data_IF_452778313307
#
_entry.id   IF_452778313307
#
_cell.length_a   1.000
_cell.length_b   1.000
_cell.length_c   1.000
_cell.angle_alpha   90.00
_cell.angle_beta   90.00
_cell.angle_gamma   90.00
#
_symmetry.space_group_name_H-M   'P 1'
#
loop_
_entity.id
_entity.type
_entity.pdbx_description
1 polymer ?
#
# COMPACT_ATOMS: atom_id res chain seq x y z
N UNK A 1 -11.55 -7.80 20.40
CA UNK A 1 -10.22 -7.13 20.98
C UNK A 1 -9.45 -6.38 20.13
N UNK A 2 -8.69 -5.03 20.52
CA UNK A 2 -8.31 -4.60 19.60
C UNK A 2 -6.99 -5.18 18.93
N UNK A 3 -6.25 -4.37 17.99
CA UNK A 3 -4.86 -4.84 17.36
C UNK A 3 -3.76 -3.92 17.97
N UNK A 4 -3.11 -4.51 18.64
CA UNK A 4 -1.86 -3.69 19.55
C UNK A 4 -0.97 -3.12 18.50
N UNK A 5 -0.71 -3.65 17.58
CA UNK A 5 0.49 -3.30 16.70
C UNK A 5 0.25 -3.55 15.55
N UNK A 6 1.45 -2.82 14.39
CA UNK A 6 0.74 -3.02 13.11
C UNK A 6 2.44 -3.23 12.36
N UNK A 7 3.08 -4.28 11.97
CA UNK A 7 4.36 -4.78 11.41
C UNK A 7 4.40 -4.48 9.82
N UNK A 8 4.58 -3.73 9.05
CA UNK A 8 4.89 -3.34 7.91
C UNK A 8 6.10 -3.21 7.20
N UNK A 9 6.25 -4.32 6.34
CA UNK A 9 7.20 -4.60 5.65
C UNK A 9 7.82 -3.44 4.81
N UNK A 10 8.94 -3.27 5.03
CA UNK A 10 9.98 -1.92 4.19
C UNK A 10 9.91 -1.90 2.99
N UNK A 11 9.45 -3.22 2.00
CA UNK A 11 9.09 -3.32 0.42
C UNK A 11 7.68 -2.77 0.68
N UNK A 12 6.95 -3.29 1.33
CA UNK A 12 5.23 -2.72 1.10
C UNK A 12 4.81 -1.30 1.66
N UNK A 13 5.73 -0.87 2.20
CA UNK A 13 6.24 0.41 3.01
C UNK A 13 6.56 1.45 1.70
N UNK A 14 7.43 0.85 0.90
CA UNK A 14 8.18 1.88 -0.54
C UNK A 14 7.22 1.80 -1.09
N UNK A 15 6.41 0.56 -1.47
CA UNK A 15 5.02 0.45 -2.53
C UNK A 15 3.91 1.73 -2.30
N UNK A 16 3.67 1.67 -1.30
CA UNK A 16 2.67 2.53 -0.66
C UNK A 16 3.03 4.02 -0.66
N UNK A 17 4.28 4.23 -0.41
CA UNK A 17 5.17 5.81 -0.25
C UNK A 17 5.13 6.23 -1.89
N UNK A 18 5.72 5.27 -2.36
CA UNK A 18 5.59 5.64 -4.15
C UNK A 18 4.74 5.87 -4.75
N UNK A 19 3.52 5.33 -4.30
CA UNK A 19 1.93 5.54 -4.94
C UNK A 19 1.33 6.84 -4.33
N UNK A 20 1.44 6.79 -2.84
CA UNK A 20 1.30 8.12 -2.47
C UNK A 20 2.25 9.51 -2.58
N UNK A 21 3.44 9.48 -3.42
CA UNK A 21 3.87 10.48 -4.14
C UNK A 21 3.55 10.39 -5.43
N UNK A 22 2.85 9.59 -5.97
CA UNK A 22 2.36 9.73 -7.11
C UNK A 22 1.53 10.94 -8.16
N UNK A 23 1.12 11.73 -6.98
CA UNK A 23 -0.02 12.45 -7.14
C UNK A 23 -0.07 13.69 -5.96
N UNK A 24 -0.08 15.17 -6.59
CA UNK A 24 -0.39 15.74 -5.01
C UNK A 24 -2.19 16.26 -5.49
N UNK A 25 -2.85 15.98 -6.45
CA UNK A 25 -4.07 16.32 -6.62
C UNK A 25 -5.16 15.88 -5.92
N UNK A 26 -4.94 14.84 -5.81
CA UNK A 26 -5.88 13.36 -5.25
C UNK A 26 -5.57 12.67 -4.80
N UNK A 27 -6.56 12.10 -3.66
CA UNK A 27 -6.15 10.77 -2.35
C UNK A 27 -6.57 9.74 -3.27
N UNK A 28 -4.88 8.87 -2.81
CA UNK A 28 -4.46 7.46 -3.75
C UNK A 28 -5.10 6.67 -2.44
N UNK A 29 -5.51 5.00 -3.43
CA UNK A 29 -5.89 4.12 -2.01
C UNK A 29 -5.23 3.01 -2.68
N UNK A 30 -5.25 1.95 -1.19
CA UNK A 30 -4.77 0.64 -1.98
C UNK A 30 -5.03 -0.58 -0.76
N UNK A 31 -5.21 -1.64 -0.78
CA UNK A 31 -5.05 -2.80 0.28
C UNK A 31 -4.01 -3.63 0.75
N UNK A 32 -4.18 -3.69 1.78
CA UNK A 32 -2.96 -4.44 2.73
C UNK A 32 -3.26 -5.71 2.70
N UNK A 33 -2.00 -6.52 2.65
CA UNK A 33 -1.82 -7.85 1.98
C UNK A 33 -1.18 -8.08 3.37
N UNK A 34 -1.70 -9.57 3.97
CA UNK A 34 -0.68 -9.52 5.13
C UNK A 34 -1.26 -10.85 6.00
N UNK A 35 -0.75 -10.94 7.21
CA UNK A 35 -1.40 -12.33 8.21
C UNK A 35 -1.57 -11.36 9.71
N UNK A 36 -2.35 -12.11 10.33
CA UNK A 36 -2.99 -12.03 11.65
C UNK A 36 -2.70 -13.27 12.71
N UNK A 37 -0.94 -13.71 12.60
CA UNK A 37 -0.77 -14.56 13.53
C UNK A 37 -2.06 -15.33 14.81
N UNK A 38 -2.55 -16.30 14.65
CA UNK A 38 -2.74 -16.88 15.78
C UNK A 38 -2.06 -16.81 17.06
N UNK A 39 -3.13 -16.46 17.96
CA UNK A 39 -1.72 -16.14 19.37
C UNK A 39 -1.33 -17.81 19.64
N UNK A 40 0.17 -17.14 19.77
CA UNK A 40 1.06 -17.99 20.41
C UNK A 40 0.26 -19.10 21.61
N UNK A 41 -0.07 -20.49 21.24
CA UNK A 41 -0.14 -21.41 22.48
C UNK A 41 -0.89 -22.47 21.86
N UNK A 42 -1.81 -22.69 20.35
CA UNK A 42 -2.27 -23.57 19.98
C UNK A 42 -1.34 -24.65 19.48
N UNK A 43 -1.36 -26.00 19.86
CA UNK A 43 -0.82 -27.06 19.32
C UNK A 43 -2.21 -27.75 18.22
N UNK A 44 -1.59 -28.17 17.15
CA UNK A 44 -2.58 -28.47 15.67
C UNK A 44 -2.87 -29.84 16.63
N UNK A 45 -4.14 -30.27 17.11
CA UNK A 45 -4.22 -31.33 17.63
C UNK A 45 -4.66 -31.42 19.00
N UNK A 46 -5.59 -31.74 19.97
CA UNK A 46 -6.08 -31.68 21.55
C UNK A 46 -6.85 -31.46 21.83
N UNK A 47 -8.24 -32.57 21.32
CA UNK A 47 -9.16 -32.59 22.04
C UNK A 47 -9.43 -32.28 23.92
N UNK A 48 -9.10 -31.00 24.65
CA UNK A 48 -9.09 -31.14 26.08
C UNK A 48 -9.08 -29.71 26.49
N UNK A 49 -10.13 -29.81 27.27
CA UNK A 49 -10.79 -28.00 27.70
C UNK A 49 -9.75 -27.32 28.62
N UNK A 50 -10.31 -26.40 29.07
CA UNK A 50 -10.15 -26.16 30.54
C UNK A 50 -8.60 -24.68 30.38
N UNK A 51 -8.81 -24.03 29.49
CA UNK A 51 -7.84 -22.36 30.28
C UNK A 51 -8.40 -21.44 29.83
N UNK A 52 -9.07 -20.44 29.13
CA UNK A 52 -9.62 -18.91 28.36
C UNK A 52 -8.10 -18.55 28.90
N UNK A 53 -7.20 -18.73 28.48
CA UNK A 53 -5.62 -17.37 28.26
C UNK A 53 -6.54 -16.63 27.39
N UNK A 54 -6.56 -15.37 27.84
CA UNK A 54 -6.89 -14.20 27.09
C UNK A 54 -5.91 -13.52 26.22
N UNK A 55 -5.31 -14.40 25.18
CA UNK A 55 -4.86 -13.69 24.17
C UNK A 55 -4.43 -12.09 23.88
N UNK A 56 -3.01 -11.72 24.53
CA UNK A 56 -2.78 -10.22 24.81
C UNK A 56 -1.89 -9.72 23.84
N UNK A 57 -2.02 -9.94 22.47
CA UNK A 57 -1.05 -9.50 21.47
C UNK A 57 -1.29 -9.95 20.40
N UNK A 58 -2.59 -9.24 20.08
CA UNK A 58 -2.97 -9.08 18.17
C UNK A 58 -2.34 -8.20 17.33
N UNK A 59 -1.03 -8.36 16.29
CA UNK A 59 -0.05 -7.86 15.86
C UNK A 59 -0.98 -8.48 14.38
N UNK A 60 -0.61 -6.55 13.31
CA UNK A 60 -0.77 -7.29 12.28
C UNK A 60 0.25 -7.50 11.25
N UNK A 61 0.94 -8.38 10.71
CA UNK A 61 1.81 -8.29 10.00
C UNK A 61 1.09 -8.35 8.22
N UNK A 62 1.91 -7.13 7.79
CA UNK A 62 1.65 -6.40 6.20
C UNK A 62 2.81 -6.46 5.53
N UNK A 63 3.03 -7.58 4.47
CA UNK A 63 4.00 -8.16 3.71
C UNK A 63 4.07 -7.67 2.17
N UNK A 64 2.90 -7.28 1.72
CA UNK A 64 2.33 -6.58 0.51
C UNK A 64 1.08 -5.36 0.15
N UNK A 65 0.82 -5.13 -0.74
CA UNK A 65 0.08 -4.10 -1.06
C UNK A 65 -0.49 -4.22 -2.62
N UNK A 66 -2.02 -3.84 -2.36
CA UNK A 66 -2.62 -3.88 -3.59
C UNK A 66 -3.29 -2.31 -3.85
N UNK A 67 -2.55 -2.06 -5.00
CA UNK A 67 -3.02 -0.28 -5.55
C UNK A 67 -4.11 -0.74 -6.15
N UNK A 68 -5.05 0.48 -5.39
CA UNK A 68 -6.37 0.18 -5.95
C UNK A 68 -6.91 1.45 -6.89
N UNK A 69 -7.76 1.30 -8.17
CA UNK A 69 -8.40 2.22 -9.04
C UNK A 69 -9.43 2.98 -8.11
N UNK A 70 -9.36 3.92 -8.11
CA UNK A 70 -10.37 4.93 -7.59
C UNK A 70 -11.40 5.04 -8.74
N UNK A 71 -12.54 4.53 -8.25
CA UNK A 71 -13.46 5.09 -9.23
C UNK A 71 -14.54 6.06 -8.52
N UNK A 72 -14.62 7.07 -7.50
CA UNK A 72 -14.98 7.72 -7.07
C UNK A 72 -13.95 8.72 -6.66
N UNK A 73 -13.57 9.98 -7.12
CA UNK A 73 -12.32 11.25 -7.39
C UNK A 73 -12.98 11.81 -6.77
N UNK A 74 -14.18 12.12 -6.09
CA UNK A 74 -14.57 13.31 -4.34
C UNK A 74 -13.41 13.51 -3.62
N UNK A 75 -12.91 14.40 -3.02
CA UNK A 75 -12.48 14.74 -1.63
C UNK A 75 -12.98 13.57 -0.81
N UNK A 76 -12.47 13.04 0.16
CA UNK A 76 -12.45 12.27 1.51
C UNK A 76 -13.88 11.51 1.53
N UNK A 77 -13.42 11.04 -0.09
CA UNK A 77 -14.39 9.71 -0.19
C UNK A 77 -13.80 8.66 -0.94
N UNK A 78 -13.10 7.31 0.11
CA UNK A 78 -12.30 6.83 0.05
C UNK A 78 -13.07 5.78 0.20
N UNK A 79 -13.63 5.21 -0.65
CA UNK A 79 -14.39 3.41 -0.32
C UNK A 79 -14.24 2.33 -1.78
N UNK A 80 -13.75 1.20 -0.64
CA UNK A 80 -13.26 0.12 -1.70
C UNK A 80 -14.43 -0.74 -2.01
N UNK A 81 -14.68 -1.36 -3.22
CA UNK A 81 -15.93 -1.52 -3.77
C UNK A 81 -15.82 -2.98 -2.95
N UNK A 82 -16.95 -3.78 -3.02
CA UNK A 82 -17.25 -5.25 -2.99
C UNK A 82 -16.51 -6.06 -4.03
N UNK A 83 -16.21 -5.91 -5.00
CA UNK A 83 -15.36 -6.58 -6.46
C UNK A 83 -14.10 -5.93 -6.49
N UNK A 84 -13.67 -5.28 -5.30
CA UNK A 84 -12.44 -5.42 -5.22
C UNK A 84 -11.74 -5.75 -4.04
N UNK A 85 -12.59 -5.72 -2.54
CA UNK A 85 -12.43 -7.09 -1.67
C UNK A 85 -12.24 -8.01 -2.61
N UNK A 86 -13.55 -8.69 -3.17
CA UNK A 86 -13.32 -10.04 -3.58
C UNK A 86 -12.13 -10.27 -4.57
N UNK A 87 -11.91 -9.77 -5.45
CA UNK A 87 -10.32 -9.88 -6.43
C UNK A 87 -9.41 -9.65 -5.73
N UNK A 88 -8.96 -9.14 -4.62
CA UNK A 88 -7.87 -9.22 -3.57
C UNK A 88 -7.76 -10.48 -2.66
N UNK A 89 -8.71 -11.12 -2.57
CA UNK A 89 -8.80 -12.33 -2.16
C UNK A 89 -8.46 -13.59 -2.88
N UNK A 90 -8.57 -13.06 -4.18
CA UNK A 90 -8.77 -14.18 -5.03
C UNK A 90 -7.00 -14.60 -5.25
N UNK A 91 -6.23 -13.08 -5.19
CA UNK A 91 -5.04 -13.31 -5.55
C UNK A 91 -3.78 -14.16 -4.93
N UNK A 92 -3.89 -14.86 -4.09
CA UNK A 92 -3.48 -15.47 -2.73
C UNK A 92 -3.33 -17.16 -2.43
N UNK A 93 -1.46 -17.57 -2.34
CA UNK A 93 -1.39 -18.16 -2.88
C UNK A 93 0.07 -18.81 -1.77
N UNK A 94 -0.12 -19.55 -0.95
CA UNK A 94 1.35 -20.17 -0.45
C UNK A 94 1.61 -19.57 1.26
N UNK A 95 0.76 -18.96 1.84
CA UNK A 95 0.68 -18.58 3.04
C UNK A 95 -0.48 -18.26 3.82
N UNK A 96 -1.04 -18.47 4.70
CA UNK A 96 -2.42 -17.62 5.13
C UNK A 96 -2.47 -16.19 4.70
N UNK A 97 -1.95 -15.72 4.27
CA UNK A 97 -2.43 -14.49 3.40
C UNK A 97 -3.47 -13.88 3.30
N UNK A 98 -4.07 -12.70 3.90
CA UNK A 98 -5.53 -12.25 4.22
C UNK A 98 -5.49 -10.41 3.62
N UNK A 99 -6.31 -10.14 3.26
CA UNK A 99 -6.86 -8.71 3.43
C UNK A 99 -7.27 -8.26 4.63
N UNK A 100 -5.80 -7.45 5.26
CA UNK A 100 -5.76 -7.52 6.63
C UNK A 100 -5.58 -5.88 6.95
N UNK A 101 -5.68 -4.65 5.90
CA UNK A 101 -6.40 -4.15 6.05
C UNK A 101 -6.46 -2.72 4.98
N UNK A 102 -6.58 -1.48 4.88
CA UNK A 102 -6.37 -0.37 3.30
C UNK A 102 -5.44 0.72 3.98
N UNK A 103 -4.93 1.45 2.74
CA UNK A 103 -4.30 2.45 2.81
C UNK A 103 -4.72 3.47 2.25
N UNK A 104 -4.89 5.19 2.41
CA UNK A 104 -5.02 6.39 1.80
C UNK A 104 -3.74 7.04 2.01
N UNK A 105 -4.15 8.25 1.12
CA UNK A 105 -2.60 9.86 0.67
C UNK A 105 -4.03 11.06 1.34
N UNK A 106 -2.96 11.23 2.17
CA UNK A 106 -3.58 12.73 2.30
C UNK A 106 -2.59 14.08 1.95
N UNK A 107 -2.19 14.38 0.50
CA UNK A 107 -1.56 15.12 -0.20
C UNK A 107 -1.80 16.77 0.62
N UNK A 108 -0.95 17.56 0.72
CA UNK A 108 -0.94 18.79 1.44
C UNK A 108 -2.26 18.95 3.03
N UNK A 109 -2.67 17.80 3.47
CA UNK A 109 -3.30 17.55 4.68
C UNK A 109 -2.90 16.88 5.43
N UNK A 110 -2.82 17.34 7.15
CA UNK A 110 -2.63 15.92 8.33
C UNK A 110 -2.38 14.80 8.05
N UNK A 111 -1.68 14.41 8.75
CA UNK A 111 -1.67 12.42 9.02
C UNK A 111 -3.15 12.18 9.55
N UNK A 112 -3.67 13.21 9.93
CA UNK A 112 -4.82 12.25 10.79
C UNK A 112 -6.08 12.18 10.64
N UNK A 113 -7.14 10.90 10.76
CA UNK A 113 -7.93 10.42 9.59
C UNK A 113 -9.21 11.61 10.27
N UNK A 114 -9.96 11.85 8.79
CA UNK A 114 -10.98 12.78 8.92
C UNK A 114 -12.29 11.70 9.60
N UNK A 115 -13.38 12.51 10.03
CA UNK A 115 -14.50 11.65 10.45
C UNK A 115 -15.23 10.91 9.09
N UNK A 116 -14.90 10.52 7.87
CA UNK A 116 -15.05 9.83 6.92
C UNK A 116 -14.40 8.58 7.17
N UNK A 117 -13.10 9.20 7.41
CA UNK A 117 -12.21 7.82 7.34
C UNK A 117 -12.13 6.78 8.89
N UNK A 118 -12.86 7.19 9.95
CA UNK A 118 -13.20 6.71 11.32
C UNK A 118 -14.54 5.81 10.88
N UNK A 119 -15.71 6.49 10.15
CA UNK A 119 -16.69 5.81 9.76
C UNK A 119 -16.32 4.33 8.72
N UNK A 120 -15.84 4.95 7.31
CA UNK A 120 -15.10 3.60 6.96
C UNK A 120 -14.07 2.77 7.53
N UNK A 121 -13.23 3.21 8.30
CA UNK A 121 -12.76 1.93 8.88
C UNK A 121 -13.46 1.36 9.89
N UNK A 122 -14.84 1.88 10.79
CA UNK A 122 -15.64 1.47 11.30
C UNK A 122 -16.70 -0.15 10.33
N UNK A 123 -17.04 0.54 9.61
CA UNK A 123 -17.65 -0.61 8.40
C UNK A 123 -16.74 -1.69 8.02
N UNK A 124 -15.36 -1.21 8.00
CA UNK A 124 -14.64 -2.63 7.51
C UNK A 124 -14.46 -3.24 8.95
N UNK A 125 -13.85 -2.96 10.09
CA UNK A 125 -13.90 -3.68 11.04
C UNK A 125 -15.19 -4.51 11.76
N UNK A 126 -16.44 -4.03 11.18
CA UNK A 126 -17.33 -5.08 11.53
C UNK A 126 -17.18 -5.99 10.14
N UNK A 127 -16.65 -6.09 9.36
CA UNK A 127 -16.24 -7.05 8.95
C UNK A 127 -15.27 -8.22 9.44
N UNK A 128 -14.44 -7.71 10.08
CA UNK A 128 -13.19 -8.12 10.48
C UNK A 128 -12.17 -7.04 11.55
N UNK A 129 -12.66 -7.51 12.83
CA UNK A 129 -12.04 -7.07 13.86
C UNK A 129 -10.55 -6.91 13.55
N UNK A 130 -9.71 -7.62 12.83
CA UNK A 130 -8.51 -7.24 12.87
C UNK A 130 -8.30 -6.50 11.92
N UNK A 131 -8.80 -5.68 11.18
CA UNK A 131 -8.74 -4.80 10.14
C UNK A 131 -8.08 -3.59 10.25
N UNK A 132 -6.98 -3.24 10.04
CA UNK A 132 -6.28 -1.54 10.36
C UNK A 132 -6.37 -0.83 9.26
N UNK A 133 -6.80 0.81 9.06
CA UNK A 133 -6.42 1.77 8.46
C UNK A 133 -4.87 2.39 8.61
N UNK A 134 -4.42 2.96 7.49
CA UNK A 134 -3.42 3.40 6.71
C UNK A 134 -3.31 4.61 6.62
N UNK A 135 -2.72 5.95 7.02
CA UNK A 135 -2.74 7.21 6.14
C UNK A 135 -1.29 7.27 5.98
N UNK A 136 -1.36 8.32 4.73
CA UNK A 136 0.03 8.54 4.38
C UNK A 136 -0.12 9.97 3.29
N UNK A 137 0.60 10.80 4.82
CA UNK A 137 0.16 12.32 4.43
C UNK A 137 1.59 12.78 3.76
N UNK A 138 1.58 13.42 2.30
CA UNK A 138 1.96 13.70 1.55
C UNK A 138 2.58 14.99 1.56
N UNK A 139 3.55 16.05 0.46
CA UNK A 139 3.82 17.04 0.28
C UNK A 139 3.27 18.43 1.48
N UNK A 140 3.42 17.99 2.54
CA UNK A 140 3.68 18.96 3.71
C UNK A 140 5.39 19.91 3.55
N UNK A 141 4.78 21.04 3.03
CA UNK A 141 6.20 21.98 2.99
C UNK A 141 5.63 23.20 4.57
N UNK A 142 6.59 23.43 5.46
CA UNK A 142 6.43 24.34 6.13
C UNK A 142 7.19 25.65 5.34
N UNK A 143 6.50 26.48 4.65
CA UNK A 143 7.48 27.51 4.06
C UNK A 143 8.11 28.15 5.11
N UNK A 144 8.05 28.37 6.34
CA UNK A 144 8.82 29.32 7.16
C UNK A 144 10.23 28.26 7.44
N UNK A 145 10.58 27.41 7.25
CA UNK A 145 12.00 26.49 7.65
C UNK A 145 12.63 25.79 6.75
N UNK A 146 11.94 25.95 5.78
CA UNK A 146 12.34 25.22 4.53
C UNK A 146 12.66 24.12 4.36
N UNK A 147 12.36 23.28 5.19
CA UNK A 147 12.51 21.64 5.62
C UNK A 147 11.23 20.98 4.55
N UNK A 148 11.92 20.75 3.55
CA UNK A 148 11.13 20.62 2.18
C UNK A 148 10.35 18.91 2.76
N UNK A 149 9.32 18.59 2.10
CA UNK A 149 8.76 17.80 1.84
C UNK A 149 8.33 16.53 2.77
N UNK A 150 8.08 17.47 4.23
CA UNK A 150 7.62 16.48 5.32
C UNK A 150 6.33 15.12 4.83
N UNK A 151 6.96 13.72 5.13
CA UNK A 151 5.63 12.79 4.96
C UNK A 151 5.73 12.76 6.23
N UNK A 152 4.53 11.98 6.54
CA UNK A 152 3.96 11.55 8.01
C UNK A 152 2.78 10.18 7.45
N UNK A 153 3.39 9.31 8.16
CA UNK A 153 1.81 8.12 8.67
C UNK A 153 1.53 7.27 9.81
N UNK A 154 0.96 7.17 9.45
CA UNK A 154 0.12 6.74 10.47
C UNK A 154 -1.20 5.47 10.77
N UNK A 155 -1.16 4.02 11.94
CA UNK A 155 -1.87 3.31 11.46
C UNK A 155 -3.24 3.90 12.53
N UNK A 156 -4.59 3.59 12.56
CA UNK A 156 -5.38 3.59 13.63
C UNK A 156 -6.48 2.50 13.20
N UNK A 157 -7.53 2.66 14.43
CA UNK A 157 -8.42 1.69 14.34
C UNK A 157 -9.33 2.44 15.12
N UNK A 158 -10.74 2.07 14.95
CA UNK A 158 -11.69 2.57 15.84
C UNK A 158 -11.99 1.47 16.82
N UNK A 159 -12.80 2.61 18.34
CA UNK A 159 -13.91 1.72 19.29
C UNK A 159 -15.20 2.49 19.06
N UNK A 160 -15.75 1.14 19.33
CA UNK A 160 -17.85 2.03 19.01
C UNK A 160 -17.66 2.06 20.51
N UNK A 161 -18.18 3.22 21.23
CA UNK A 161 -19.00 3.33 22.41
C UNK A 161 -20.47 3.93 22.19
N UNK A 162 -21.80 3.61 22.82
CA UNK A 162 -22.47 3.63 22.63
C UNK A 162 -23.37 4.70 21.86
N UNK A 163 -22.81 5.77 21.90
CA UNK A 163 -23.46 7.21 21.16
C UNK A 163 -22.17 7.49 19.94
N UNK A 164 -20.64 7.10 19.94
CA UNK A 164 -19.83 7.74 19.24
C UNK A 164 -18.90 6.95 18.61
N UNK A 165 -18.02 6.88 17.46
CA UNK A 165 -17.07 6.18 17.14
C UNK A 165 -15.79 6.91 17.47
N UNK A 166 -14.80 6.90 17.85
CA UNK A 166 -13.88 7.38 18.41
C UNK A 166 -12.17 6.21 17.45
N UNK A 167 -11.39 7.48 17.22
CA UNK A 167 -9.98 6.97 16.64
C UNK A 167 -9.22 6.46 18.05
N UNK A 168 -8.87 5.34 17.35
CA UNK A 168 -7.36 4.76 18.35
C UNK A 168 -6.44 5.02 17.15
N UNK A 169 -5.19 4.94 17.78
CA UNK A 169 -3.81 5.16 17.12
C UNK A 169 -3.17 3.72 17.58
N UNK A 170 -2.97 3.03 16.34
CA UNK A 170 -1.87 1.92 16.46
C UNK A 170 -0.43 1.91 16.64
N UNK A 171 0.38 1.42 17.65
CA UNK A 171 2.06 1.41 17.07
C UNK A 171 2.16 0.73 15.57
N UNK A 172 2.77 1.51 14.97
CA UNK A 172 3.48 1.35 13.54
C UNK A 172 4.94 1.01 13.42
N UNK A 173 5.11 -0.17 13.20
CA UNK A 173 6.75 -0.61 13.43
C UNK A 173 7.09 -0.66 11.72
N UNK A 174 8.12 -0.80 10.92
CA UNK A 174 8.50 -1.22 9.67
C UNK A 174 9.89 -1.58 9.92
N UNK A 175 9.47 -3.32 9.61
CA UNK A 175 10.71 -4.58 9.69
C UNK A 175 10.75 -4.11 8.45
N UNK A 176 12.75 -4.07 8.65
CA UNK A 176 13.50 -4.29 7.75
C UNK A 176 13.71 -5.52 6.82
N UNK A 177 13.39 -4.87 5.62
CA UNK A 177 13.55 -5.72 4.54
C UNK A 177 15.01 -5.93 3.11
N UNK A 178 15.69 -7.03 3.50
CA UNK A 178 17.02 -6.28 2.67
C UNK A 178 17.02 -6.36 0.98
N UNK A 179 16.03 -6.99 0.61
CA UNK A 179 15.51 -7.20 -0.96
C UNK A 179 14.37 -7.06 -1.09
N UNK A 180 14.12 -6.29 -2.80
CA UNK A 180 12.63 -6.64 -2.78
C UNK A 180 11.99 -7.63 -3.28
N UNK A 181 10.93 -7.79 -2.23
CA UNK A 181 10.03 -9.37 -2.80
C UNK A 181 9.67 -8.88 -4.06
N UNK A 182 9.16 -10.09 -4.43
CA UNK A 182 8.45 -10.31 -6.07
C UNK A 182 7.53 -9.58 -6.13
N UNK A 183 6.44 -10.06 -5.46
CA UNK A 183 5.49 -9.67 -5.15
C UNK A 183 4.87 -8.02 -4.83
N UNK A 184 6.13 -7.45 -4.36
CA UNK A 184 5.82 -6.12 -3.69
C UNK A 184 6.70 -5.22 -5.30
N UNK A 185 7.81 -5.88 -5.94
CA UNK A 185 7.81 -5.33 -7.53
C UNK A 185 6.79 -5.33 -8.75
N UNK A 186 5.82 -6.65 -8.26
CA UNK A 186 4.85 -6.71 -9.55
C UNK A 186 3.69 -5.75 -9.04
N UNK A 187 3.65 -5.20 -7.41
CA UNK A 187 2.63 -4.16 -7.27
C UNK A 187 3.03 -2.98 -7.64
N UNK A 188 4.51 -2.74 -7.22
CA UNK A 188 4.81 -1.33 -7.62
C UNK A 188 4.71 -0.91 -9.11
N UNK A 189 4.95 -2.04 -10.39
CA UNK A 189 4.59 -1.86 -11.87
C UNK A 189 3.23 -1.85 -12.42
N UNK A 190 2.90 -2.36 -11.58
CA UNK A 190 1.23 -1.97 -11.81
C UNK A 190 0.42 -0.75 -12.02
N UNK A 191 1.36 -0.01 -10.91
CA UNK A 191 0.40 1.46 -11.23
C UNK A 191 0.62 2.28 -12.48
N UNK A 192 1.82 2.30 -13.67
CA UNK A 192 1.31 2.94 -14.81
C UNK A 192 0.37 1.83 -15.42
N UNK A 193 0.08 0.78 -15.40
CA UNK A 193 -0.67 0.32 -16.00
C UNK A 193 -2.17 0.42 -15.62
N UNK A 194 -2.26 0.85 -14.08
CA UNK A 194 -3.99 1.12 -13.43
C UNK A 194 -4.00 2.39 -13.94
N UNK A 195 -2.69 3.81 -14.27
CA UNK A 195 -2.94 5.12 -14.60
C UNK A 195 -3.95 5.11 -16.32
N UNK A 196 -2.74 4.03 -16.88
CA UNK A 196 -3.13 4.45 -18.43
C UNK A 196 -4.71 3.36 -18.78
N UNK A 197 -4.72 2.59 -18.13
CA UNK A 197 -6.23 1.92 -18.07
C UNK A 197 -7.27 3.36 -17.98
N UNK A 198 -7.31 3.89 -16.57
CA UNK A 198 -8.15 4.99 -16.49
C UNK A 198 -8.21 5.91 -17.42
N UNK A 199 -7.46 6.29 -17.70
CA UNK A 199 -7.39 7.45 -19.30
C UNK A 199 -8.18 6.69 -20.20
N UNK A 200 -7.90 5.32 -20.67
CA UNK A 200 -8.37 4.52 -21.76
C UNK A 200 -10.13 4.28 -21.40
N UNK A 201 -10.33 4.07 -20.44
CA UNK A 201 -12.03 3.97 -20.06
C UNK A 201 -12.89 5.19 -19.83
N UNK A 202 -11.76 6.46 -19.32
CA UNK A 202 -12.57 7.72 -19.47
C UNK A 202 -12.32 7.81 -21.39
N UNK A 203 -11.59 7.85 -22.00
CA UNK A 203 -11.28 8.00 -23.53
C UNK A 203 -12.88 7.04 -24.48
N UNK A 204 -12.99 5.61 -23.42
CA UNK A 204 -13.59 5.07 -24.39
C UNK A 204 -15.16 5.14 -24.25
N UNK A 205 -15.66 5.85 -22.99
CA UNK A 205 -16.91 5.90 -22.56
C UNK A 205 -17.10 7.77 -23.66
N UNK A 206 -16.50 8.50 -23.84
CA UNK A 206 -16.68 9.68 -24.35
C UNK A 206 -16.44 9.34 -26.25
N UNK A 207 -16.17 8.40 -26.53
CA UNK A 207 -15.61 7.59 -27.49
C UNK A 207 -16.95 7.20 -28.45
N UNK A 208 -17.42 7.07 -27.29
CA UNK A 208 -18.73 6.18 -27.51
C UNK A 208 -20.35 7.12 -27.81
N UNK A 209 -19.87 8.48 -27.63
CA UNK A 209 -20.94 9.29 -28.11
C UNK A 209 -20.85 9.54 -28.97
N UNK A 210 -21.22 8.93 -30.01
CA UNK A 210 -21.81 9.17 -31.83
C UNK A 210 -21.86 10.01 -32.11
N UNK A 211 -22.89 11.05 -31.19
CA UNK A 211 -23.02 12.38 -31.62
C UNK A 211 -22.08 13.67 -31.59
N UNK A 212 -21.18 13.30 -31.19
CA UNK A 212 -19.98 14.51 -31.38
C UNK A 212 -19.63 14.64 -32.64
N UNK A 213 -18.96 15.98 -33.09
CA UNK A 213 -18.51 16.17 -34.08
C UNK A 213 -17.03 15.68 -34.42
N UNK A 214 -16.82 16.15 -35.55
CA UNK A 214 -14.84 15.29 -36.05
C UNK A 214 -14.09 16.36 -35.10
N UNK A 215 -14.14 17.53 -34.77
CA UNK A 215 -13.37 19.05 -34.13
C UNK A 215 -13.22 18.08 -32.81
N UNK A 216 -14.35 17.86 -32.34
CA UNK A 216 -14.48 17.59 -30.79
C UNK A 216 -13.59 16.09 -30.60
N UNK A 217 -13.97 15.09 -31.49
CA UNK A 217 -12.85 13.85 -31.17
C UNK A 217 -11.88 14.01 -31.66
N UNK A 218 -11.37 14.96 -32.11
CA UNK A 218 -9.65 15.67 -32.83
C UNK A 218 -9.29 16.06 -31.38
N UNK A 219 -9.85 16.75 -30.40
CA UNK A 219 -9.55 17.96 -29.22
C UNK A 219 -9.36 16.48 -28.31
N UNK A 220 -10.35 15.53 -28.07
CA UNK A 220 -10.56 14.72 -26.89
C UNK A 220 -9.33 13.37 -27.61
N UNK A 221 -9.40 13.26 -28.69
CA UNK A 221 -8.12 12.77 -28.78
C UNK A 221 -6.57 13.00 -28.58
N UNK A 222 -6.45 14.40 -28.62
CA UNK A 222 -5.48 15.50 -28.46
C UNK A 222 -4.87 15.30 -26.86
N UNK A 223 -6.26 15.72 -25.94
CA UNK A 223 -6.32 15.35 -24.64
C UNK A 223 -5.51 14.24 -24.11
N UNK A 224 -6.54 13.13 -24.65
CA UNK A 224 -6.09 11.74 -24.56
C UNK A 224 -4.39 11.00 -24.44
N UNK A 225 -3.93 11.77 -25.67
CA UNK A 225 -2.34 11.37 -26.37
C UNK A 225 -1.52 12.69 -25.16
N UNK A 226 -2.00 14.04 -24.58
CA UNK A 226 -1.48 14.40 -23.70
C UNK A 226 -1.32 13.95 -22.12
N UNK A 227 -2.50 13.41 -21.33
CA UNK A 227 -2.18 12.85 -20.13
C UNK A 227 -1.49 11.31 -20.50
N UNK A 228 -1.64 10.86 -21.36
CA UNK A 228 -0.46 9.40 -21.72
C UNK A 228 1.00 9.27 -21.73
N UNK A 229 1.22 10.74 -22.41
CA UNK A 229 2.69 11.45 -22.64
C UNK A 229 2.74 11.84 -21.10
N UNK A 230 2.22 11.90 -20.44
CA UNK A 230 2.68 13.29 -18.96
C UNK A 230 3.03 12.02 -18.04
N UNK A 231 1.83 11.21 -18.16
CA UNK A 231 1.63 9.24 -17.46
C UNK A 231 2.94 8.95 -17.40
N UNK A 232 3.38 8.83 -18.74
CA UNK A 232 4.71 8.06 -19.06
C UNK A 232 5.81 9.17 -18.66
N UNK A 233 6.04 10.21 -18.94
CA UNK A 233 7.25 10.97 -18.81
C UNK A 233 7.40 11.03 -16.50
N UNK A 234 6.05 11.22 -15.62
CA UNK A 234 5.80 11.32 -14.74
C UNK A 234 6.51 9.94 -13.83
N UNK A 235 5.85 8.95 -14.49
CA UNK A 235 5.68 7.74 -14.03
C UNK A 235 6.45 6.48 -14.02
N UNK A 236 6.29 6.25 -15.34
CA UNK A 236 6.87 5.21 -16.12
C UNK A 236 8.14 5.04 -16.79
N UNK A 237 8.76 6.52 -16.93
CA UNK A 237 10.18 6.89 -16.71
C UNK A 237 10.91 6.80 -15.58
N UNK A 238 10.69 7.63 -14.50
CA UNK A 238 11.47 7.42 -13.08
C UNK A 238 11.67 6.25 -12.79
N UNK A 239 10.07 5.57 -12.89
CA UNK A 239 10.00 3.92 -12.54
C UNK A 239 11.13 3.10 -12.99
N UNK A 240 10.96 3.18 -14.38
CA UNK A 240 12.30 1.90 -15.24
C UNK A 240 13.44 2.51 -15.05
N UNK A 241 13.85 4.28 -14.68
CA UNK A 241 15.43 4.37 -14.29
C UNK A 241 15.39 3.96 -13.14
N UNK A 242 14.93 3.91 -12.02
CA UNK A 242 15.02 3.19 -10.75
C UNK A 242 15.44 1.98 -10.77
N UNK A 243 14.20 1.26 -11.75
CA UNK A 243 14.58 -0.13 -11.80
C UNK A 243 16.06 -0.47 -12.22
N UNK A 244 16.23 -0.15 -13.81
CA UNK A 244 17.60 -0.09 -14.13
C UNK A 244 18.62 0.27 -13.02
N UNK A 245 18.94 1.25 -12.44
CA UNK A 245 20.11 1.72 -11.16
C UNK A 245 19.62 0.86 -10.49
N UNK A 246 18.58 0.66 -9.66
CA UNK A 246 18.71 -0.82 -8.89
C UNK A 246 19.17 -2.00 -9.21
N UNK A 247 19.03 -2.57 -10.44
CA UNK A 247 19.62 -3.54 -11.04
C UNK A 247 20.93 -3.35 -10.82
N UNK A 248 21.58 -2.46 -11.45
CA UNK A 248 23.14 -2.00 -11.42
C UNK A 248 23.68 -2.27 -10.16
N UNK A 249 22.87 -1.51 -8.77
CA UNK A 249 23.33 -1.39 -7.65
C UNK A 249 23.44 -2.90 -6.78
N UNK A 250 22.65 -4.12 -7.28
CA UNK A 250 22.60 -5.41 -7.07
C UNK A 250 23.57 -5.50 -7.26
N UNK A 251 23.96 -5.77 -8.98
CA UNK A 251 24.98 -6.89 -9.49
C UNK A 251 26.13 -6.10 -8.98
N UNK A 252 26.45 -4.73 -8.31
CA UNK A 252 28.17 -4.94 -7.55
C UNK A 252 27.72 -5.25 -6.40
N UNK A 253 26.61 -5.25 -5.60
CA UNK A 253 26.55 -5.85 -4.00
C UNK A 253 26.35 -7.57 -4.31
N UNK A 254 26.22 -8.22 -5.10
CA UNK A 254 26.40 -9.65 -5.61
C UNK A 254 27.95 -9.88 -5.81
N UNK A 255 28.85 -9.20 -6.24
CA UNK A 255 29.88 -8.93 -6.83
C UNK A 255 30.86 -8.54 -5.25
N UNK A 256 30.51 -7.59 -4.72
CA UNK A 256 31.11 -7.94 -3.08
C UNK A 256 30.82 -8.27 -2.07
N UNK A 257 29.98 -9.25 -1.93
CA UNK A 257 29.25 -10.44 -1.23
C UNK A 257 30.08 -11.41 -1.35
N UNK A 258 30.31 -11.81 -2.93
CA UNK A 258 30.80 -13.59 -3.43
C UNK A 258 32.38 -12.79 -3.34
N UNK A 259 32.86 -11.87 -3.10
CA UNK A 259 34.40 -11.42 -2.61
C UNK A 259 34.31 -11.57 -0.93
N UNK A 260 33.53 -11.21 -0.29
CA UNK A 260 33.66 -11.24 1.33
C UNK A 260 33.10 -12.63 1.68
N UNK A 261 32.32 -13.43 0.91
CA UNK A 261 32.30 -15.20 1.21
C UNK A 261 33.15 -15.64 0.56
N UNK A 262 34.28 -15.34 -0.24
CA UNK A 262 35.44 -15.77 -0.57
C UNK A 262 36.51 -15.68 0.77
N UNK A 263 36.91 -14.23 1.79
CA UNK A 263 37.72 -14.29 2.15
C UNK A 263 37.27 -15.23 3.59
N UNK A 264 35.85 -14.98 4.00
CA UNK A 264 34.97 -15.48 4.90
C UNK A 264 35.88 -17.34 5.29
N UNK A 265 35.70 -17.68 3.76
CA UNK A 265 35.83 -19.20 3.34
C UNK A 265 37.33 -19.80 3.86
N UNK A 266 38.10 -18.54 3.59
CA UNK A 266 39.75 -18.72 3.08
C UNK A 266 39.91 -18.58 5.17
N UNK A 267 39.44 -17.48 5.70
CA UNK A 267 39.61 -17.30 7.12
C UNK A 267 39.09 -18.78 7.82
N UNK A 268 37.85 -19.12 7.83
CA UNK A 268 37.51 -20.04 8.42
C UNK A 268 38.15 -21.59 7.98
N UNK A 269 38.93 -21.69 6.92
CA UNK A 269 39.68 -22.96 6.66
C UNK A 269 41.04 -22.70 7.25
N UNK A 270 41.65 -21.54 7.36
CA UNK A 270 42.76 -21.21 8.19
C UNK A 270 42.65 -21.48 9.70
N UNK A 271 41.66 -21.44 10.24
CA UNK A 271 41.29 -21.85 11.90
C UNK A 271 40.88 -23.90 12.21
N UNK A 272 40.83 -24.55 11.21
CA UNK A 272 40.71 -25.76 10.63
C UNK A 272 42.13 -26.35 10.80
#
# INVERSE_FOLDING_TARGET
MAVQAVHLEADAFLVCLNHALSTEKEEVMGLCIGEVPPAEGRPRGGAGGGAAYVDTSRIVHIHSVIILRRSDKRKDRVEISPEQLSAASTEMTGRPMRVVGWYHSHPHITVWPSHVDVRTQAMYQMMDQGFVGLIFSCFIEDKNTKVGNNFLFSAFNYISYPSRYERIEIPIHVVPHETIGKVCLESAVELPKILCQEEQDAYRRIHSLTHLDSVTKIHNGSVFTKNLCSQMSAISGPLLQWLEDRLEQNKQRVQELQQEKEQLLEELAALE
#
